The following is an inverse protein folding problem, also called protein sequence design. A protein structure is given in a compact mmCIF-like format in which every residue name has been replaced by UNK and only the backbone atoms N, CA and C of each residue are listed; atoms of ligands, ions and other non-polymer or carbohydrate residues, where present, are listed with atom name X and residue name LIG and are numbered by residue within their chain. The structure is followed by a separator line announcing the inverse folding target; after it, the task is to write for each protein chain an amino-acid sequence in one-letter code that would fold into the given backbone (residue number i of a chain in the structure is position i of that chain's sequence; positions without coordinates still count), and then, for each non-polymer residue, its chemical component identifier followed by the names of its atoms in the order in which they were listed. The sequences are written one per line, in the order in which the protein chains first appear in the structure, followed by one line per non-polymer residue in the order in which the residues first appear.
data_IF_945662396247
#
_entry.id   IF_945662396247
#
_cell.length_a   1.000
_cell.length_b   1.000
_cell.length_c   1.000
_cell.angle_alpha   90.00
_cell.angle_beta   90.00
_cell.angle_gamma   90.00
#
_symmetry.space_group_name_H-M   'P 1'
#
loop_
_entity.id
_entity.type
_entity.pdbx_description
1 polymer ?
#
# COMPACT_ATOMS: atom_id res chain seq x y z
N UNK A 1 8.55 -10.01 20.10
CA UNK A 1 8.64 -10.22 18.89
C UNK A 1 9.02 -8.73 18.44
N UNK A 2 10.27 -8.20 19.14
CA UNK A 2 11.08 -7.11 18.88
C UNK A 2 12.23 -6.96 18.23
N UNK A 3 12.08 -8.01 17.11
CA UNK A 3 13.43 -8.57 16.52
C UNK A 3 13.36 -9.04 15.30
N UNK A 4 12.05 -9.67 14.70
CA UNK A 4 12.34 -10.31 13.31
C UNK A 4 11.69 -9.60 12.54
N UNK A 5 13.28 -9.39 11.17
CA UNK A 5 13.04 -8.63 10.05
C UNK A 5 11.72 -9.32 9.29
N UNK A 6 10.96 -8.81 8.56
CA UNK A 6 10.14 -9.34 7.68
C UNK A 6 10.39 -8.97 6.67
N UNK A 7 11.24 -8.06 6.22
CA UNK A 7 11.57 -7.08 4.61
C UNK A 7 12.93 -6.83 4.67
N UNK A 8 13.35 -6.72 3.44
CA UNK A 8 14.75 -6.61 3.44
C UNK A 8 14.76 -5.13 2.12
N UNK A 9 15.00 -4.07 1.99
CA UNK A 9 15.47 -3.44 0.96
C UNK A 9 16.17 -4.10 -0.42
N UNK A 10 15.55 -3.94 -1.42
CA UNK A 10 16.35 -4.47 -1.98
C UNK A 10 17.02 -3.01 -3.34
N UNK A 11 16.27 -2.98 -3.44
CA UNK A 11 17.01 -1.50 -4.18
C UNK A 11 15.90 0.29 -4.18
N UNK A 12 16.90 1.67 -4.17
CA UNK A 12 15.91 2.56 -4.27
C UNK A 12 16.78 3.39 -5.82
N UNK A 13 15.60 3.58 -6.47
CA UNK A 13 15.47 5.18 -7.57
C UNK A 13 14.23 5.85 -7.43
N UNK A 14 14.67 7.21 -7.93
CA UNK A 14 14.00 8.24 -8.29
C UNK A 14 13.41 8.14 -9.78
N UNK A 15 11.90 8.21 -9.82
CA UNK A 15 11.34 8.39 -10.98
C UNK A 15 10.14 9.66 -11.03
N UNK A 16 11.03 10.50 -13.16
CA UNK A 16 10.13 11.21 -12.81
C UNK A 16 8.32 10.78 -13.67
N UNK A 17 7.16 11.24 -13.20
CA UNK A 17 5.55 10.78 -13.68
C UNK A 17 4.90 11.81 -13.63
N UNK A 18 4.04 11.75 -14.21
CA UNK A 18 2.83 12.78 -14.35
C UNK A 18 2.44 13.54 -12.84
N UNK A 19 2.70 13.09 -11.49
CA UNK A 19 2.38 13.55 -10.69
C UNK A 19 3.86 13.99 -9.83
N UNK A 20 4.76 14.14 -11.02
CA UNK A 20 6.32 15.00 -10.06
C UNK A 20 7.08 13.90 -10.03
N UNK A 21 7.88 14.51 -9.12
CA UNK A 21 9.10 13.08 -8.95
C UNK A 21 8.95 12.65 -7.69
N UNK A 22 9.22 11.08 -7.54
CA UNK A 22 8.75 10.16 -6.71
C UNK A 22 10.11 9.22 -5.93
N UNK A 23 10.59 9.01 -5.11
CA UNK A 23 11.17 8.09 -4.45
C UNK A 23 10.41 6.93 -4.59
N UNK A 24 11.26 6.17 -5.03
CA UNK A 24 10.98 4.31 -5.31
C UNK A 24 11.67 3.07 -4.74
N UNK A 25 11.28 2.84 -3.36
CA UNK A 25 12.19 1.63 -2.95
C UNK A 25 11.26 0.18 -3.18
N UNK A 26 11.85 -1.00 -3.46
CA UNK A 26 11.85 -2.31 -3.32
C UNK A 26 11.95 -2.34 -1.94
N UNK A 27 11.15 -3.47 -1.79
CA UNK A 27 11.45 -4.18 -0.13
C UNK A 27 10.91 -5.79 -0.69
N UNK A 28 11.76 -6.67 -0.76
CA UNK A 28 11.57 -8.03 -0.44
C UNK A 28 11.07 -8.72 0.52
N UNK A 29 9.67 -9.62 0.74
CA UNK A 29 9.22 -10.28 1.80
C UNK A 29 10.07 -11.13 1.90
N UNK A 30 11.30 -11.69 3.20
CA UNK A 30 12.06 -12.61 3.60
C UNK A 30 11.28 -13.72 3.62
N UNK A 31 9.44 -14.05 4.13
CA UNK A 31 9.41 -15.97 3.94
C UNK A 31 8.57 -15.82 2.39
N UNK A 32 8.09 -15.32 1.74
CA UNK A 32 7.18 -14.80 0.46
C UNK A 32 7.88 -15.20 -0.23
N UNK A 33 9.34 -14.27 -0.62
CA UNK A 33 10.12 -13.19 -1.32
C UNK A 33 8.75 -12.22 -2.59
N UNK A 34 7.67 -12.05 -1.70
CA UNK A 34 6.81 -11.14 -2.31
C UNK A 34 7.59 -9.83 -2.53
N UNK A 35 7.59 -8.67 -3.33
CA UNK A 35 8.16 -7.76 -3.60
C UNK A 35 7.22 -6.65 -3.63
N UNK A 36 7.24 -5.71 -2.47
CA UNK A 36 6.49 -4.31 -2.19
C UNK A 36 6.93 -3.54 -2.68
N UNK A 37 6.27 -2.37 -3.07
CA UNK A 37 7.10 -1.20 -3.31
C UNK A 37 6.64 0.05 -2.43
N UNK A 38 7.16 1.04 -1.93
CA UNK A 38 7.03 2.42 -1.64
C UNK A 38 7.31 2.90 -2.28
N UNK A 39 6.39 4.37 -2.78
CA UNK A 39 6.08 5.38 -3.74
C UNK A 39 6.16 6.61 -2.80
N UNK A 40 7.28 7.09 -2.35
CA UNK A 40 7.52 8.75 -1.88
C UNK A 40 7.98 9.61 -2.46
N UNK A 41 7.25 10.81 -1.79
CA UNK A 41 7.50 12.18 -2.18
C UNK A 41 8.22 12.88 -0.96
N UNK A 42 9.31 13.77 -1.24
CA UNK A 42 9.52 14.98 -0.16
C UNK A 42 10.61 14.47 0.95
N UNK A 43 10.74 15.39 2.12
CA UNK A 43 11.26 14.91 2.98
C UNK A 43 10.59 13.97 4.25
N UNK A 44 11.11 12.41 4.11
CA UNK A 44 10.29 12.03 5.40
C UNK A 44 11.19 12.00 6.73
N UNK A 45 10.54 12.13 7.83
CA UNK A 45 11.18 12.23 8.82
C UNK A 45 9.79 12.19 9.80
N UNK A 46 10.59 11.28 11.13
CA UNK A 46 9.56 10.88 12.19
C UNK A 46 8.39 12.18 13.39
N UNK A 47 8.64 13.58 12.93
CA UNK A 47 8.14 14.53 13.73
C UNK A 47 7.20 14.81 12.74
N UNK A 48 7.17 14.86 11.84
CA UNK A 48 5.88 14.95 10.42
C UNK A 48 4.57 14.18 10.64
N UNK A 49 3.40 14.42 10.92
CA UNK A 49 2.44 13.57 10.22
C UNK A 49 2.56 13.13 8.47
N UNK A 50 2.92 12.04 7.78
CA UNK A 50 2.89 11.57 6.85
C UNK A 50 1.54 11.17 6.14
N UNK A 51 1.17 11.88 4.96
CA UNK A 51 0.05 11.44 4.41
C UNK A 51 0.20 10.41 3.27
N UNK A 52 -0.03 8.92 3.92
CA UNK A 52 0.12 7.82 3.58
C UNK A 52 -1.33 7.30 3.02
N UNK A 53 -1.30 6.69 1.88
CA UNK A 53 -1.72 5.48 1.50
C UNK A 53 -0.83 3.94 1.43
N UNK A 54 -2.37 3.12 1.81
CA UNK A 54 -1.51 1.83 1.90
C UNK A 54 -2.77 0.87 0.87
N UNK A 55 -1.70 0.71 -0.20
CA UNK A 55 -2.87 -0.43 -1.19
C UNK A 55 -2.29 -1.63 -0.82
N UNK A 56 -3.39 -2.73 -0.64
CA UNK A 56 -2.55 -4.56 -0.44
C UNK A 56 -3.39 -4.87 -1.32
N UNK A 57 -2.82 -5.77 -2.37
CA UNK A 57 -3.80 -6.34 -3.11
C UNK A 57 -3.06 -7.65 -3.94
N UNK A 58 -3.53 -8.19 -4.36
CA UNK A 58 -3.17 -9.44 -5.28
C UNK A 58 -3.09 -8.98 -6.80
N UNK A 59 -2.02 -9.47 -7.74
CA UNK A 59 -1.49 -9.62 -8.70
C UNK A 59 -3.18 -9.83 -9.79
N UNK A 60 -3.60 -10.05 -9.82
CA UNK A 60 -5.27 -11.07 -10.04
C UNK A 60 -6.48 -9.67 -9.69
N UNK A 61 -6.18 -9.39 -8.55
CA UNK A 61 -6.98 -8.13 -7.69
C UNK A 61 -6.95 -6.55 -8.46
N UNK A 62 -5.49 -6.47 -8.41
CA UNK A 62 -5.19 -5.51 -9.19
C UNK A 62 -5.51 -5.10 -10.51
N UNK A 63 -5.10 -6.32 -11.84
CA UNK A 63 -5.92 -6.15 -13.01
C UNK A 63 -7.08 -6.08 -13.12
N UNK A 64 -7.74 -6.63 -12.30
CA UNK A 64 -9.37 -6.51 -13.08
C UNK A 64 -9.91 -5.73 -11.86
N UNK A 65 -9.74 -5.34 -11.12
CA UNK A 65 -9.59 -4.18 -10.45
C UNK A 65 -9.64 -2.87 -11.14
N UNK A 66 -8.23 -2.56 -11.89
CA UNK A 66 -7.48 -1.62 -12.97
C UNK A 66 -8.58 -1.71 -13.91
N UNK A 67 -9.18 -3.06 -14.51
CA UNK A 67 -10.31 -2.81 -15.61
C UNK A 67 -11.42 -2.74 -15.37
N UNK A 68 -11.84 -3.34 -14.48
CA UNK A 68 -13.43 -2.93 -13.74
C UNK A 68 -14.26 -2.19 -12.72
N UNK A 69 -13.56 -1.78 -11.95
CA UNK A 69 -13.97 -1.10 -10.60
C UNK A 69 -13.35 0.09 -10.41
N UNK A 70 -12.62 1.10 -11.31
CA UNK A 70 -12.57 2.29 -11.11
C UNK A 70 -10.96 2.88 -10.37
N UNK A 71 -10.67 0.94 -9.83
CA UNK A 71 -9.41 1.30 -8.63
C UNK A 71 -7.82 1.83 -9.28
N UNK A 72 -8.14 1.93 -10.76
CA UNK A 72 -7.23 2.76 -11.38
C UNK A 72 -6.99 4.55 -10.47
N UNK A 73 -8.56 4.59 -10.38
CA UNK A 73 -8.49 6.40 -10.17
C UNK A 73 -8.13 6.79 -8.98
N UNK A 74 -8.58 5.65 -7.76
CA UNK A 74 -8.70 5.37 -6.74
C UNK A 74 -7.02 5.47 -6.44
N UNK A 75 -5.59 4.93 -7.00
CA UNK A 75 -4.48 4.72 -6.71
C UNK A 75 -4.05 6.25 -7.29
N UNK A 76 -4.52 6.68 -8.58
CA UNK A 76 -4.46 7.96 -9.70
C UNK A 76 -4.39 9.10 -8.54
N UNK A 77 -6.08 9.00 -7.68
CA UNK A 77 -6.07 10.45 -6.89
C UNK A 77 -5.11 10.10 -5.40
N UNK A 78 -4.96 9.13 -5.02
CA UNK A 78 -3.82 8.86 -3.54
C UNK A 78 -2.34 9.63 -4.10
N UNK A 79 -1.50 9.09 -5.74
CA UNK A 79 -0.61 9.99 -5.81
C UNK A 79 -0.58 11.52 -6.12
N UNK A 80 -1.70 11.88 -6.74
CA UNK A 80 -1.97 13.48 -7.04
C UNK A 80 -2.21 14.09 -5.43
N UNK A 81 -2.97 13.42 -4.52
CA UNK A 81 -2.57 14.49 -3.59
C UNK A 81 -1.41 14.16 -2.59
N UNK A 82 -0.65 12.73 -2.75
CA UNK A 82 0.80 12.89 -2.01
C UNK A 82 1.43 14.67 -2.90
N UNK A 83 1.28 14.28 -4.37
CA UNK A 83 2.06 15.13 -4.87
C UNK A 83 1.83 16.85 -4.76
N UNK A 84 0.48 16.70 -4.58
CA UNK A 84 -0.19 18.59 -3.77
C UNK A 84 0.62 18.95 -2.56
N UNK A 85 0.31 17.67 -1.94
CA UNK A 85 0.79 18.00 -0.33
C UNK A 85 2.58 17.88 0.02
N UNK A 86 3.46 17.64 -1.34
CA UNK A 86 4.62 17.73 -1.25
C UNK A 86 5.50 16.52 -0.88
N UNK A 87 4.43 16.16 0.07
CA UNK A 87 5.11 14.99 1.02
C UNK A 87 4.26 14.02 1.19
N UNK A 88 4.88 12.57 0.80
CA UNK A 88 3.66 11.77 1.83
C UNK A 88 4.22 10.21 1.06
N UNK A 89 3.47 9.33 1.09
CA UNK A 89 4.14 7.75 1.08
C UNK A 89 2.91 6.94 0.61
N UNK A 90 2.79 6.18 -0.55
CA UNK A 90 2.11 5.24 -1.44
C UNK A 90 2.78 3.65 -1.21
N UNK A 91 2.13 2.84 0.03
CA UNK A 91 2.98 1.95 0.12
C UNK A 91 1.63 0.62 -1.06
N UNK A 92 2.42 -0.10 -1.61
CA UNK A 92 2.04 -0.94 -2.73
C UNK A 92 2.54 -2.63 -1.88
N UNK A 93 1.96 -2.87 -0.95
CA UNK A 93 1.86 -4.28 -0.21
C UNK A 93 0.95 -5.53 -1.17
N UNK A 94 2.25 -6.06 -1.91
CA UNK A 94 1.85 -7.28 -3.16
C UNK A 94 1.33 -8.91 -2.33
N UNK A 95 0.67 -9.42 -2.19
CA UNK A 95 0.72 -10.39 -2.32
C UNK A 95 0.50 -11.64 -3.15
N UNK A 96 1.94 -12.63 -3.24
CA UNK A 96 1.55 -13.05 -4.54
C UNK A 96 0.99 -14.92 -4.55
N UNK A 97 0.60 -14.67 -6.03
CA UNK A 97 -0.65 -15.15 -6.45
C UNK A 97 0.33 -17.10 -6.97
N UNK A 98 -0.61 -17.95 -6.98
CA UNK A 98 0.11 -19.21 -7.34
C UNK A 98 -0.86 -19.90 -8.63
N UNK A 99 -0.90 -19.96 -9.92
CA UNK A 99 -1.35 -20.87 -10.76
C UNK A 99 -2.32 -19.87 -11.60
N UNK A 100 -3.46 -20.28 -11.91
CA UNK A 100 -3.96 -19.44 -12.77
C UNK A 100 -5.41 -18.50 -11.77
N UNK A 101 -4.99 -18.07 -10.43
CA UNK A 101 -6.02 -17.04 -9.82
C UNK A 101 -7.20 -16.19 -10.44
N UNK A 102 -6.48 -15.43 -11.90
CA UNK A 102 -7.27 -14.58 -12.89
C UNK A 102 -8.49 -15.60 -13.20
N UNK A 103 -8.22 -16.78 -13.55
CA UNK A 103 -9.23 -17.82 -13.86
C UNK A 103 -10.71 -17.96 -13.27
N UNK A 104 -10.13 -18.23 -11.85
CA UNK A 104 -11.00 -18.74 -10.97
C UNK A 104 -11.62 -17.30 -10.85
N UNK A 105 -11.16 -16.12 -10.29
CA UNK A 105 -11.99 -15.02 -10.49
C UNK A 105 -12.87 -14.53 -10.88
N UNK A 106 -12.34 -14.64 -12.36
CA UNK A 106 -13.48 -14.06 -14.00
C UNK A 106 -14.18 -15.41 -13.66
N UNK A 107 -14.64 -16.78 -13.45
CA UNK A 107 -15.57 -17.67 -12.81
C UNK A 107 -16.34 -17.31 -11.96
N UNK A 108 -15.93 -16.47 -10.80
CA UNK A 108 -16.83 -15.98 -9.93
C UNK A 108 -17.65 -14.75 -10.11
N UNK A 109 -16.64 -13.55 -11.47
CA UNK A 109 -17.61 -12.87 -11.66
C UNK A 109 -18.79 -13.04 -12.72
N UNK A 110 -18.60 -14.33 -13.47
CA UNK A 110 -19.40 -14.54 -14.45
C UNK A 110 -20.63 -14.91 -13.60
N UNK A 111 -20.71 -15.71 -12.42
CA UNK A 111 -21.64 -16.09 -11.83
C UNK A 111 -22.28 -14.95 -10.80
N UNK A 112 -21.24 -14.46 -10.32
CA UNK A 112 -22.00 -12.71 -9.84
C UNK A 112 -21.59 -11.86 -10.39
N UNK A 113 -21.95 -11.21 -11.28
CA UNK A 113 -21.51 -9.69 -11.75
C UNK A 113 -20.81 -8.60 -11.20
N UNK A 114 -21.64 -8.68 -9.77
CA UNK A 114 -21.77 -7.27 -8.91
C UNK A 114 -20.64 -7.79 -7.45
N UNK A 115 -20.05 -8.82 -7.48
CA UNK A 115 -18.73 -9.15 -6.48
C UNK A 115 -17.86 -8.43 -7.08
N UNK A 116 -16.96 -7.34 -6.35
CA UNK A 116 -16.11 -6.72 -6.34
C UNK A 116 -14.59 -7.77 -6.52
N UNK A 117 -13.88 -7.33 -7.35
CA UNK A 117 -12.16 -8.20 -7.59
C UNK A 117 -11.31 -7.99 -6.75
N UNK A 118 -11.25 -6.96 -6.24
CA UNK A 118 -10.51 -6.23 -5.26
C UNK A 118 -10.52 -6.63 -3.71
N UNK A 119 -11.61 -7.23 -3.57
CA UNK A 119 -11.74 -7.42 -2.08
C UNK A 119 -10.37 -8.99 -1.34
N UNK A 120 -9.58 -8.36 -1.35
CA UNK A 120 -8.29 -9.65 -0.67
C UNK A 120 -8.65 -8.39 0.98
N UNK A 121 -8.36 -10.27 1.73
CA UNK A 121 -8.66 -9.95 3.29
C UNK A 121 -7.46 -8.88 3.97
N UNK A 122 -7.54 -7.81 4.29
CA UNK A 122 -6.97 -6.76 4.64
C UNK A 122 -6.27 -6.59 6.13
N UNK A 123 -6.34 -7.90 6.48
CA UNK A 123 -6.07 -8.42 8.07
C UNK A 123 -4.64 -8.86 7.93
N UNK A 124 -3.68 -9.43 6.96
CA UNK A 124 -2.79 -10.17 6.78
C UNK A 124 -1.55 -9.02 6.71
N UNK A 125 -1.45 -7.88 6.54
CA UNK A 125 -0.35 -7.46 5.95
C UNK A 125 0.58 -6.40 7.01
N UNK A 126 -0.24 -5.97 8.03
CA UNK A 126 0.05 -4.88 8.64
C UNK A 126 1.50 -4.82 9.46
N UNK A 127 2.22 -6.26 9.36
CA UNK A 127 3.55 -6.31 10.22
C UNK A 127 4.62 -5.37 8.86
N UNK A 128 4.09 -6.20 7.98
CA UNK A 128 5.53 -6.15 6.54
C UNK A 128 5.08 -4.57 6.52
N UNK A 129 3.73 -4.32 6.20
CA UNK A 129 3.65 -2.60 5.63
C UNK A 129 4.01 -1.75 6.97
N UNK A 130 3.75 -2.00 7.94
CA UNK A 130 4.58 -1.37 9.36
C UNK A 130 6.50 -1.07 9.54
N UNK A 131 6.88 -2.11 9.45
CA UNK A 131 8.10 -2.48 8.77
C UNK A 131 8.82 -1.55 7.96
N UNK A 132 8.37 -1.50 6.88
CA UNK A 132 8.65 -0.66 5.62
C UNK A 132 7.95 0.60 5.90
N UNK A 133 7.19 1.43 6.16
CA UNK A 133 6.46 2.70 6.60
C UNK A 133 7.99 3.17 7.64
N UNK A 134 8.19 2.44 8.68
CA UNK A 134 9.64 2.75 9.71
C UNK A 134 11.19 3.10 9.00
N UNK A 135 11.04 1.77 8.23
CA UNK A 135 12.57 2.10 7.41
C UNK A 135 12.29 3.38 6.23
N UNK A 136 11.42 3.41 6.26
CA UNK A 136 11.31 4.80 5.11
C UNK A 136 11.07 6.09 6.46
N UNK A 137 11.31 5.58 7.50
CA UNK A 137 11.45 6.89 8.61
C UNK A 137 10.11 7.58 9.30
N UNK A 138 8.82 6.62 8.50
CA UNK A 138 7.53 7.39 8.91
C UNK A 138 6.69 6.99 10.76
N UNK A 139 6.93 7.76 11.10
CA UNK A 139 6.21 7.48 12.71
C UNK A 139 4.64 7.99 12.80
N UNK A 140 4.53 8.94 12.52
CA UNK A 140 2.70 9.77 12.37
C UNK A 140 2.34 9.72 11.10
N UNK A 141 1.18 9.39 11.23
CA UNK A 141 0.19 8.75 10.15
C UNK A 141 -1.16 9.39 9.82
N UNK A 142 -1.04 10.50 8.75
CA UNK A 142 -2.29 10.76 8.19
C UNK A 142 -2.97 9.82 6.94
N UNK A 143 -3.62 8.66 7.46
CA UNK A 143 -3.99 7.37 6.65
C UNK A 143 -5.21 7.82 5.68
N UNK A 144 -5.04 7.93 4.43
CA UNK A 144 -6.10 7.59 3.13
C UNK A 144 -6.60 6.48 3.37
N UNK A 145 -7.77 6.68 3.61
CA UNK A 145 -8.64 5.35 3.50
C UNK A 145 -10.08 5.31 3.56
N UNK A 146 -10.99 4.62 2.37
CA UNK A 146 -12.30 4.74 2.90
C UNK A 146 -12.88 4.13 3.83
N UNK A 147 -12.32 3.12 4.72
CA UNK A 147 -12.55 1.95 5.84
C UNK A 147 -11.47 2.29 7.13
N UNK A 148 -11.75 3.52 7.77
CA UNK A 148 -11.22 3.41 8.80
C UNK A 148 -11.73 2.74 10.24
N UNK A 149 -11.07 1.55 10.08
CA UNK A 149 -11.08 0.30 11.17
C UNK A 149 -9.81 1.13 12.23
N UNK A 150 -10.15 1.02 13.64
CA UNK A 150 -9.01 0.89 14.44
C UNK A 150 -7.95 -0.20 14.20
N UNK A 151 -6.69 0.66 14.11
CA UNK A 151 -5.46 -0.81 13.66
C UNK A 151 -5.01 -1.23 14.98
N UNK A 152 -5.20 -2.02 15.73
CA UNK A 152 -4.62 -2.59 17.00
C UNK A 152 -3.01 -3.05 16.98
N UNK A 153 -1.79 -2.50 16.85
CA UNK A 153 -0.50 -3.10 16.86
C UNK A 153 0.33 -2.38 16.45
N UNK A 154 -0.05 -1.20 15.39
CA UNK A 154 0.72 -0.15 15.05
C UNK A 154 1.83 0.64 15.98
N UNK A 155 1.07 0.85 17.33
CA UNK A 155 1.93 1.49 18.12
C UNK A 155 3.36 0.73 18.69
N UNK A 156 2.84 -0.91 18.48
CA UNK A 156 4.00 -2.18 19.07
C UNK A 156 5.15 -1.69 17.87
N UNK A 157 5.21 -1.28 16.06
CA UNK A 157 5.94 -0.91 15.80
C UNK A 157 6.38 0.46 15.89
N UNK A 158 6.47 1.59 16.72
CA UNK A 158 6.10 2.78 16.55
C UNK A 158 5.51 3.70 15.64
N UNK A 159 4.64 3.34 15.22
CA UNK A 159 3.42 4.15 14.11
C UNK A 159 2.26 4.44 15.17
N UNK A 160 1.77 5.62 14.70
CA UNK A 160 0.51 5.84 15.17
C UNK A 160 -0.04 6.89 14.07
N UNK A 161 -2.05 6.76 13.96
CA UNK A 161 -2.57 6.86 13.38
C UNK A 161 -2.58 8.61 13.29
N UNK A 162 -2.55 9.29 13.21
CA UNK A 162 -3.00 10.29 13.90
C UNK A 162 -4.49 11.22 13.04
N UNK A 163 -4.87 10.85 11.85
CA UNK A 163 -5.87 11.74 11.07
C UNK A 163 -6.05 10.06 10.07
N UNK A 164 -7.32 10.22 10.32
CA UNK A 164 -8.03 9.69 8.95
C UNK A 164 -8.67 10.76 7.85
N UNK A 165 -7.98 10.29 6.51
CA UNK A 165 -8.27 11.08 5.06
C UNK A 165 -9.16 10.22 4.57
N UNK A 166 -10.42 10.90 4.24
CA UNK A 166 -11.10 10.17 3.39
C UNK A 166 -10.89 10.60 1.79
N UNK A 167 -11.09 9.45 1.37
CA UNK A 167 -10.60 9.32 -0.53
C UNK A 167 -12.19 9.57 -1.17
N UNK A 168 -12.13 9.82 -2.03
CA UNK A 168 -13.29 10.39 -2.80
C UNK A 168 -13.05 9.14 -3.83
#
# INVERSE_FOLDING_TARGET
MKTERLVEKEMTTTLQTKYGEFNVAAYRQINTDDVHVAISMGNINSEDPILTKVHSNTETGDILGILFDGYADKLHSALYKISEEGKGVLLYIRHGEKGNEIIEKLKELDTNPDNNPSASTEQRDFGVGAQILRDLGVQKIKLMTSNPRKRVGLIGYGLEIVENIEMP
#
